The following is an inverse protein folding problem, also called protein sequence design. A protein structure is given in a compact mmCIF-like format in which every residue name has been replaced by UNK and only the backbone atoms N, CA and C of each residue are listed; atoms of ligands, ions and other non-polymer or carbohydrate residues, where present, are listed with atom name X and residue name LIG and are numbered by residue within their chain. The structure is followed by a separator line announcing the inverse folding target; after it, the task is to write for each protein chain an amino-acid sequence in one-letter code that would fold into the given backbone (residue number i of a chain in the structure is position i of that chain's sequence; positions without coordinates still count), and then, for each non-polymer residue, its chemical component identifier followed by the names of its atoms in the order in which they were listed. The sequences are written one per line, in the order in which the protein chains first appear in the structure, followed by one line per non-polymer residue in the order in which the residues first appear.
data_IF_755360639014
#
_entry.id   IF_755360639014
#
_cell.length_a   1.000
_cell.length_b   1.000
_cell.length_c   1.000
_cell.angle_alpha   90.00
_cell.angle_beta   90.00
_cell.angle_gamma   90.00
#
_symmetry.space_group_name_H-M   'P 1'
#
loop_
_entity.id
_entity.type
_entity.pdbx_description
1 polymer ?
#
# COMPACT_ATOMS: atom_id res chain seq x y z
N UNK A 1 15.10 -25.52 40.89
CA UNK A 1 16.22 -24.86 39.43
C UNK A 1 15.13 -23.79 38.61
N UNK A 2 15.27 -22.34 38.44
CA UNK A 2 14.79 -21.34 37.46
C UNK A 2 14.61 -22.41 36.29
N UNK A 3 13.75 -22.21 35.76
CA UNK A 3 13.83 -22.75 34.67
C UNK A 3 14.31 -21.65 33.44
N UNK A 4 15.37 -22.25 32.84
CA UNK A 4 15.99 -21.31 31.22
C UNK A 4 14.61 -20.60 30.87
N UNK A 5 14.77 -19.48 30.05
CA UNK A 5 13.55 -18.86 29.59
C UNK A 5 14.66 -18.16 28.63
N UNK A 6 14.46 -18.50 27.46
CA UNK A 6 15.22 -18.07 26.34
C UNK A 6 14.90 -16.02 26.14
N UNK A 7 16.54 -15.50 25.63
CA UNK A 7 16.20 -14.46 25.95
C UNK A 7 14.81 -13.74 24.63
N UNK A 8 14.07 -12.84 25.35
CA UNK A 8 13.46 -12.39 24.58
C UNK A 8 14.36 -11.78 23.17
N UNK A 9 13.62 -11.78 21.86
CA UNK A 9 14.31 -11.77 20.93
C UNK A 9 13.73 -10.33 20.72
N UNK A 10 14.87 -9.20 20.56
CA UNK A 10 14.46 -7.64 20.10
C UNK A 10 14.04 -7.43 18.97
N UNK A 11 13.63 -6.52 18.84
CA UNK A 11 13.13 -5.95 17.61
C UNK A 11 13.75 -5.55 16.23
N UNK A 12 15.16 -5.81 16.30
CA UNK A 12 16.31 -5.64 15.59
C UNK A 12 16.34 -7.21 15.16
N UNK A 13 15.92 -8.31 15.73
CA UNK A 13 16.66 -9.19 15.25
C UNK A 13 15.22 -9.93 14.60
N UNK A 14 14.45 -9.30 14.73
CA UNK A 14 12.58 -9.49 14.25
C UNK A 14 12.96 -8.91 12.52
N UNK A 15 13.68 -7.43 12.78
CA UNK A 15 13.50 -6.95 11.19
C UNK A 15 14.79 -7.34 10.30
N UNK A 16 16.02 -8.11 10.80
CA UNK A 16 17.10 -8.81 10.10
C UNK A 16 16.38 -10.24 9.58
N UNK A 17 15.77 -10.90 10.56
CA UNK A 17 14.76 -12.11 10.05
C UNK A 17 14.12 -11.93 8.81
N UNK A 18 13.09 -10.92 9.35
CA UNK A 18 12.34 -10.76 8.18
C UNK A 18 12.86 -9.85 6.23
N UNK A 19 14.33 -9.08 6.65
CA UNK A 19 14.78 -8.59 6.07
C UNK A 19 15.35 -9.58 4.79
N UNK A 20 15.94 -10.68 5.62
CA UNK A 20 16.39 -11.72 4.87
C UNK A 20 15.45 -12.79 4.34
N UNK A 21 14.48 -13.21 4.85
CA UNK A 21 13.52 -13.38 4.64
C UNK A 21 12.69 -13.39 3.14
N UNK A 22 12.75 -11.82 2.83
CA UNK A 22 12.03 -11.05 2.27
C UNK A 22 13.26 -11.68 0.84
N UNK A 23 14.30 -11.02 1.16
CA UNK A 23 15.56 -10.77 0.22
C UNK A 23 15.86 -12.68 -0.42
N UNK A 24 15.43 -13.62 0.73
CA UNK A 24 15.82 -15.07 -0.08
C UNK A 24 14.34 -15.18 -1.12
N UNK A 25 13.34 -14.76 -0.85
CA UNK A 25 11.94 -14.55 -1.91
C UNK A 25 12.29 -13.57 -3.21
N UNK A 26 13.38 -12.81 -3.16
CA UNK A 26 13.80 -12.40 -4.33
C UNK A 26 12.72 -11.07 -4.24
N UNK A 27 12.55 -10.42 -3.24
CA UNK A 27 11.86 -9.18 -2.91
C UNK A 27 12.62 -8.05 -3.51
N UNK A 28 12.57 -7.10 -4.42
CA UNK A 28 13.34 -5.98 -4.59
C UNK A 28 13.99 -4.68 -3.14
N UNK A 29 13.47 -4.96 -2.64
CA UNK A 29 12.79 -3.69 -1.31
C UNK A 29 12.69 -4.32 0.30
N UNK A 30 13.88 -5.84 0.30
CA UNK A 30 13.07 -6.10 1.87
C UNK A 30 13.22 -5.53 2.76
N UNK A 31 13.67 -4.58 3.31
CA UNK A 31 14.11 -3.83 4.60
C UNK A 31 13.15 -2.76 4.57
N UNK A 32 12.77 -2.38 3.42
CA UNK A 32 11.24 -1.43 3.08
C UNK A 32 10.45 -1.91 3.32
N UNK A 33 10.41 -2.87 2.45
CA UNK A 33 9.15 -3.58 2.68
C UNK A 33 8.55 -4.16 4.09
N UNK A 34 9.82 -4.81 4.64
CA UNK A 34 9.89 -5.08 6.19
C UNK A 34 9.14 -4.25 7.08
N UNK A 35 9.96 -2.72 6.98
CA UNK A 35 9.42 -1.84 8.17
C UNK A 35 8.35 -0.84 7.62
N UNK A 36 7.67 -1.19 6.35
CA UNK A 36 6.40 -0.85 5.99
C UNK A 36 5.29 -1.79 6.69
N UNK A 37 5.22 -2.89 6.72
CA UNK A 37 4.40 -4.05 7.19
C UNK A 37 4.25 -4.27 8.60
N UNK A 38 5.73 -3.59 9.50
CA UNK A 38 5.87 -3.51 10.99
C UNK A 38 5.31 -2.36 11.05
N UNK A 39 5.61 -1.03 10.62
CA UNK A 39 4.90 0.37 10.43
C UNK A 39 3.17 0.30 10.56
N UNK A 40 2.61 -0.68 9.82
CA UNK A 40 1.41 -1.18 9.74
C UNK A 40 0.23 -2.18 10.84
N UNK A 41 1.35 -2.73 11.22
CA UNK A 41 1.07 -3.69 12.47
C UNK A 41 0.94 -3.09 13.91
N UNK A 42 2.04 -1.89 13.36
CA UNK A 42 2.28 -1.05 15.11
C UNK A 42 1.13 0.23 15.04
N UNK A 43 0.80 0.30 14.02
CA UNK A 43 -0.12 1.79 13.40
C UNK A 43 0.55 3.11 13.79
N UNK A 44 1.83 2.89 13.74
CA UNK A 44 3.11 3.90 13.71
C UNK A 44 3.52 4.07 12.16
N UNK A 45 4.38 5.80 12.63
CA UNK A 45 4.85 5.81 11.36
C UNK A 45 6.34 4.89 11.39
N UNK A 46 6.91 4.86 9.97
CA UNK A 46 8.58 3.94 9.79
C UNK A 46 9.79 4.49 10.87
N UNK A 47 9.42 5.83 10.74
CA UNK A 47 10.98 6.08 11.72
C UNK A 47 10.42 6.27 13.25
N UNK A 48 9.26 5.80 13.64
CA UNK A 48 9.04 5.62 14.97
C UNK A 48 9.40 3.78 15.50
N UNK A 49 9.41 3.10 14.39
CA UNK A 49 9.52 1.40 14.25
C UNK A 49 10.59 1.28 15.81
N UNK A 50 11.95 2.04 15.55
CA UNK A 50 13.14 1.64 16.66
C UNK A 50 12.87 2.09 17.87
N UNK A 51 11.63 2.69 18.15
CA UNK A 51 11.48 3.42 19.48
C UNK A 51 10.11 2.41 20.25
N UNK A 52 10.03 1.05 19.67
CA UNK A 52 8.90 0.28 19.68
C UNK A 52 9.42 -0.45 20.85
N UNK A 53 10.86 -0.89 21.45
CA UNK A 53 11.14 -2.16 21.99
C UNK A 53 11.05 -2.23 22.96
N UNK A 54 10.23 -3.44 23.50
CA UNK A 54 10.04 -4.66 22.81
C UNK A 54 8.67 -4.49 22.43
N UNK A 55 8.87 -5.37 20.79
CA UNK A 55 7.38 -5.59 20.17
C UNK A 55 6.54 -6.58 20.72
N UNK A 56 5.40 -6.31 21.27
CA UNK A 56 4.40 -7.74 21.78
C UNK A 56 4.34 -8.78 20.79
N UNK A 57 4.09 -9.72 21.85
CA UNK A 57 4.41 -10.64 21.11
C UNK A 57 2.78 -11.25 20.24
N UNK A 58 1.82 -10.62 20.22
CA UNK A 58 0.83 -10.68 19.12
C UNK A 58 1.24 -9.92 17.99
N UNK A 59 1.38 -8.94 17.97
CA UNK A 59 1.99 -7.91 16.65
C UNK A 59 3.01 -8.75 16.27
N UNK A 60 4.19 -9.21 17.26
CA UNK A 60 5.03 -9.72 16.55
C UNK A 60 4.28 -11.21 15.52
N UNK A 61 3.20 -12.10 15.82
CA UNK A 61 2.71 -12.89 15.22
C UNK A 61 1.76 -12.23 13.78
N UNK A 62 1.36 -10.92 13.94
CA UNK A 62 0.78 -10.47 13.08
C UNK A 62 1.87 -10.37 12.01
N UNK A 63 2.89 -9.53 12.02
CA UNK A 63 3.94 -9.39 11.64
C UNK A 63 4.38 -10.26 10.90
N UNK A 64 4.83 -11.46 11.47
CA UNK A 64 5.31 -12.16 11.01
C UNK A 64 4.28 -13.14 9.51
N UNK A 65 3.17 -13.10 10.07
CA UNK A 65 2.23 -13.28 8.84
C UNK A 65 2.27 -12.78 7.84
N UNK A 66 2.33 -11.66 7.72
CA UNK A 66 2.24 -10.53 6.61
C UNK A 66 3.69 -10.82 5.96
N UNK A 67 5.08 -11.00 6.55
CA UNK A 67 6.45 -11.13 6.13
C UNK A 67 5.81 -12.58 5.38
N UNK A 68 5.31 -13.46 5.60
CA UNK A 68 4.92 -14.83 5.18
C UNK A 68 4.53 -15.02 3.65
N UNK A 69 3.42 -13.91 3.94
CA UNK A 69 2.33 -13.41 2.99
C UNK A 69 3.17 -12.56 1.66
N UNK A 70 4.18 -12.29 2.00
CA UNK A 70 4.66 -11.25 1.76
C UNK A 70 5.99 -11.89 0.51
N UNK A 71 6.81 -12.57 1.37
CA UNK A 71 7.58 -14.13 1.05
C UNK A 71 6.43 -14.52 -0.41
N UNK A 72 5.72 -14.71 -0.17
CA UNK A 72 5.56 -15.74 -1.07
C UNK A 72 4.60 -14.71 -2.23
N UNK A 73 5.18 -13.61 -2.56
CA UNK A 73 5.02 -12.40 -3.74
C UNK A 73 3.40 -11.84 -3.75
N UNK A 74 2.43 -11.95 -2.35
CA UNK A 74 1.19 -11.26 -2.32
C UNK A 74 2.14 -10.02 -2.64
N UNK A 75 1.08 -8.69 -2.84
CA UNK A 75 1.24 -7.04 -3.17
C UNK A 75 1.89 -6.86 -1.73
N UNK A 76 2.51 -5.48 -1.42
CA UNK A 76 2.82 -4.97 -0.31
C UNK A 76 1.28 -4.43 0.04
N UNK A 77 0.70 -3.42 -0.94
CA UNK A 77 -0.54 -2.67 -0.94
C UNK A 77 -1.46 -3.49 -0.27
N UNK A 78 -1.57 -4.47 -1.00
CA UNK A 78 -2.25 -5.32 -0.96
C UNK A 78 -2.59 -6.31 0.69
N UNK A 79 -1.51 -6.17 1.45
CA UNK A 79 -1.09 -6.57 2.33
C UNK A 79 -1.11 -5.33 3.67
N UNK A 80 -0.92 -4.10 3.22
CA UNK A 80 -1.43 -3.18 4.22
C UNK A 80 -2.64 -2.38 3.88
N UNK A 81 -3.10 -2.63 2.88
CA UNK A 81 -4.46 -2.24 2.62
C UNK A 81 -4.47 -0.53 1.67
N UNK A 82 -3.57 -0.03 1.68
CA UNK A 82 -3.40 1.23 0.63
C UNK A 82 -2.59 1.05 -0.18
N UNK A 83 -2.82 1.89 -1.29
CA UNK A 83 -1.51 2.74 -2.38
C UNK A 83 -1.93 4.02 -2.12
N UNK A 84 -0.18 4.70 -2.06
CA UNK A 84 -0.17 6.18 -2.67
C UNK A 84 -0.32 6.51 -3.82
N UNK A 85 -0.99 7.35 -4.67
CA UNK A 85 -1.55 7.79 -5.95
C UNK A 85 -1.50 9.51 -5.77
N UNK A 86 -0.64 10.04 -6.48
CA UNK A 86 -0.46 11.39 -6.39
C UNK A 86 -0.76 11.98 -5.11
N UNK A 87 -1.78 12.21 -5.02
CA UNK A 87 -2.17 13.34 -3.62
C UNK A 87 -3.18 12.48 -2.93
N UNK A 88 -3.51 11.36 -3.33
CA UNK A 88 -4.23 10.24 -2.62
C UNK A 88 -3.68 9.05 -1.72
N UNK A 89 -4.51 8.55 -0.89
CA UNK A 89 -3.99 7.64 -0.44
C UNK A 89 -5.72 6.02 -0.93
N UNK A 90 -5.43 5.72 -2.02
CA UNK A 90 -5.85 4.43 -2.20
C UNK A 90 -6.54 3.31 -1.43
N UNK A 91 -7.61 2.95 -1.51
CA UNK A 91 -7.79 1.39 -0.62
C UNK A 91 -7.42 0.47 -1.48
N UNK A 92 -6.97 -0.21 -1.58
CA UNK A 92 -6.78 -1.46 -2.17
C UNK A 92 -6.51 -2.52 -1.69
N UNK A 93 -6.67 -3.88 -2.16
CA UNK A 93 -6.65 -5.18 -1.63
C UNK A 93 -7.16 -6.01 -2.88
N UNK A 94 -7.01 -7.28 -2.72
CA UNK A 94 -7.41 -8.64 -3.62
C UNK A 94 -8.46 -8.50 -4.53
N UNK A 95 -8.35 -8.43 -6.17
CA UNK A 95 -8.98 -8.09 -6.49
C UNK A 95 -9.48 -6.89 -7.48
N UNK A 96 -8.00 -6.18 -7.00
CA UNK A 96 -8.56 -4.81 -7.90
C UNK A 96 -6.48 -4.39 -8.21
N UNK A 97 -6.08 -3.85 -9.16
CA UNK A 97 -4.88 -3.44 -9.56
C UNK A 97 -4.19 -2.32 -8.98
N UNK A 98 -3.19 -2.96 -7.74
CA UNK A 98 -2.09 -1.60 -7.35
C UNK A 98 -2.37 -0.58 -8.34
N UNK A 99 -2.12 0.65 -8.06
CA UNK A 99 -1.82 1.84 -9.19
C UNK A 99 -0.14 1.97 -9.56
N UNK A 100 0.16 2.10 -10.85
CA UNK A 100 1.63 2.53 -10.95
C UNK A 100 2.13 3.33 -10.78
N UNK A 101 3.15 3.93 -10.53
CA UNK A 101 3.45 5.23 -10.94
C UNK A 101 3.01 6.18 -12.05
N UNK A 102 3.78 5.21 -12.67
CA UNK A 102 3.88 5.73 -14.25
C UNK A 102 2.47 6.37 -14.90
N UNK A 103 1.66 5.85 -14.24
CA UNK A 103 0.07 6.41 -14.34
C UNK A 103 0.15 7.37 -14.13
N UNK A 104 0.40 8.08 -12.91
CA UNK A 104 0.61 9.41 -12.65
C UNK A 104 0.63 10.38 -13.90
N UNK A 105 1.47 10.09 -14.63
CA UNK A 105 1.98 10.91 -15.98
C UNK A 105 0.41 11.15 -16.49
N UNK A 106 -0.32 10.05 -16.70
CA UNK A 106 -1.11 10.04 -17.35
C UNK A 106 -2.43 10.38 -16.47
N UNK A 107 -2.42 10.29 -15.30
CA UNK A 107 -3.38 11.20 -14.92
C UNK A 107 -3.07 12.99 -15.07
N UNK A 108 -1.76 13.29 -14.95
CA UNK A 108 -1.19 14.48 -15.30
C UNK A 108 -1.93 15.11 -16.32
N UNK A 109 -1.69 14.11 -17.58
CA UNK A 109 -2.11 14.83 -18.69
C UNK A 109 -3.89 14.83 -18.81
N UNK A 110 -4.45 13.94 -18.57
CA UNK A 110 -6.08 13.94 -18.20
C UNK A 110 -6.70 15.38 -17.49
N UNK A 111 -5.93 15.63 -15.98
CA UNK A 111 -5.98 16.82 -15.41
C UNK A 111 -5.80 18.13 -16.03
N UNK A 112 -4.84 18.27 -17.03
CA UNK A 112 -4.51 19.33 -17.62
C UNK A 112 -5.78 19.57 -18.60
N UNK A 113 -5.70 18.45 -19.75
CA UNK A 113 -6.64 18.35 -20.61
C UNK A 113 -8.02 19.05 -20.34
N UNK A 114 -8.92 18.44 -18.94
CA UNK A 114 -9.50 18.94 -18.67
C UNK A 114 -9.55 20.15 -17.86
N UNK A 115 -8.79 20.93 -17.38
CA UNK A 115 -8.68 21.99 -16.79
C UNK A 115 -8.61 22.99 -18.11
N UNK A 116 -8.08 22.50 -18.90
CA UNK A 116 -8.53 23.30 -20.58
C UNK A 116 -9.57 23.84 -21.20
N UNK A 117 -10.36 22.55 -20.85
CA UNK A 117 -11.62 22.65 -21.34
C UNK A 117 -12.84 23.27 -20.19
N UNK A 118 -12.87 25.16 -20.89
CA UNK A 118 -13.70 25.44 -20.09
C UNK A 118 -15.47 25.25 -19.79
N UNK A 119 -16.26 24.65 -21.27
CA UNK A 119 -17.36 24.85 -21.66
C UNK A 119 -17.76 23.34 -20.74
N UNK A 120 -17.03 22.20 -21.03
CA UNK A 120 -17.60 20.97 -20.24
C UNK A 120 -16.28 20.47 -19.25
N UNK A 121 -16.50 20.16 -18.07
CA UNK A 121 -15.52 19.49 -17.41
C UNK A 121 -15.72 18.19 -17.19
N UNK A 122 -16.41 17.18 -18.01
CA UNK A 122 -17.06 15.98 -17.90
C UNK A 122 -15.38 15.05 -18.36
N UNK A 123 -15.03 14.00 -18.04
CA UNK A 123 -14.39 13.16 -18.38
C UNK A 123 -15.09 11.56 -17.67
N UNK A 124 -14.56 10.58 -18.20
CA UNK A 124 -14.59 9.04 -18.35
C UNK A 124 -13.70 8.57 -18.01
N UNK A 125 -13.44 7.62 -17.06
CA UNK A 125 -12.50 6.25 -16.74
C UNK A 125 -13.04 5.67 -17.37
N UNK A 126 -12.50 4.66 -17.99
CA UNK A 126 -13.15 3.08 -18.32
C UNK A 126 -11.88 2.39 -17.65
N UNK A 127 -12.34 1.51 -17.55
CA UNK A 127 -11.75 0.19 -16.29
C UNK A 127 -10.73 0.85 -15.24
N UNK A 128 -11.63 1.65 -14.30
CA UNK A 128 -10.73 2.94 -14.08
C UNK A 128 -10.11 1.76 -11.91
N UNK A 129 -10.61 0.64 -11.80
CA UNK A 129 -9.79 -0.12 -11.24
C UNK A 129 -9.98 0.32 -9.64
N UNK A 130 -8.85 0.43 -9.26
CA UNK A 130 -9.39 1.45 -7.52
C UNK A 130 -9.89 2.82 -7.91
N UNK A 131 -10.34 3.47 -9.13
CA UNK A 131 -10.25 4.72 -9.35
C UNK A 131 -9.47 5.17 -9.37
N UNK A 132 -8.03 5.22 -9.05
CA UNK A 132 -7.01 6.10 -9.63
C UNK A 132 -6.79 7.23 -10.09
N UNK A 133 -7.28 7.48 -11.20
CA UNK A 133 -7.34 8.04 -12.38
C UNK A 133 -8.70 9.33 -12.20
N UNK A 134 -10.06 8.67 -12.00
CA UNK A 134 -10.55 8.89 -11.92
C UNK A 134 -10.86 9.96 -10.41
N UNK A 135 -10.64 9.27 -9.77
CA UNK A 135 -10.32 9.90 -8.05
C UNK A 135 -9.62 11.05 -8.22
N UNK A 136 -8.52 11.14 -8.90
CA UNK A 136 -7.21 12.53 -9.32
C UNK A 136 -8.03 13.72 -9.84
N UNK A 137 -8.72 13.14 -10.75
CA UNK A 137 -9.65 14.06 -12.37
C UNK A 137 -10.45 14.67 -11.01
N UNK A 138 -11.51 13.94 -10.37
CA UNK A 138 -12.39 14.97 -9.47
C UNK A 138 -11.67 15.47 -8.58
N UNK A 139 -11.04 15.36 -7.72
CA UNK A 139 -9.99 15.59 -6.98
C UNK A 139 -9.29 16.80 -6.96
N UNK A 140 -8.26 17.05 -8.04
CA UNK A 140 -7.71 17.84 -8.51
C UNK A 140 -8.21 19.13 -9.41
N UNK A 141 -9.93 18.57 -9.81
CA UNK A 141 -10.32 19.90 -11.25
C UNK A 141 -11.65 19.75 -10.53
N UNK A 142 -11.61 20.67 -9.86
CA UNK A 142 -12.85 21.32 -8.91
C UNK A 142 -14.14 21.61 -9.56
N UNK A 143 -15.01 21.38 -9.71
CA UNK A 143 -16.60 21.21 -10.74
C UNK A 143 -16.05 20.27 -11.85
N UNK A 144 -15.41 19.76 -12.26
CA UNK A 144 -15.50 18.46 -12.66
C UNK A 144 -16.58 17.42 -12.84
N UNK A 145 -17.16 16.60 -13.50
CA UNK A 145 -18.08 15.40 -13.33
C UNK A 145 -17.48 14.50 -14.07
N UNK A 146 -16.67 13.56 -13.23
CA UNK A 146 -16.69 12.56 -13.84
C UNK A 146 -16.69 10.98 -13.48
N UNK A 147 -17.35 10.30 -14.70
CA UNK A 147 -17.86 8.81 -14.36
C UNK A 147 -16.51 7.73 -14.85
N UNK A 148 -16.54 7.33 -13.21
CA UNK A 148 -15.72 5.83 -13.14
C UNK A 148 -16.63 4.14 -13.54
N UNK A 149 -16.14 3.75 -14.65
CA UNK A 149 -16.49 2.32 -14.92
C UNK A 149 -15.83 1.34 -14.76
N UNK A 150 -16.34 0.48 -14.03
CA UNK A 150 -15.40 -0.85 -13.65
C UNK A 150 -16.50 -1.80 -14.01
N UNK A 151 -15.87 -3.27 -15.07
CA UNK A 151 -16.60 -4.17 -14.88
C UNK A 151 -16.37 -5.55 -13.99
N UNK A 152 -15.35 -5.77 -13.39
CA UNK A 152 -15.15 -6.39 -12.62
C UNK A 152 -15.97 -6.24 -10.98
N UNK A 153 -16.68 -6.76 -10.52
CA UNK A 153 -17.34 -6.77 -9.07
C UNK A 153 -16.68 -6.25 -7.86
N UNK A 154 -15.12 -7.46 -8.08
CA UNK A 154 -14.27 -7.67 -7.37
C UNK A 154 -13.34 -6.25 -7.09
N UNK A 155 -13.13 -5.73 -7.94
CA UNK A 155 -12.23 -4.01 -8.11
C UNK A 155 -13.54 -3.07 -7.44
N UNK A 156 -14.92 -3.05 -7.64
CA UNK A 156 -15.41 -2.42 -7.96
C UNK A 156 -16.14 -2.04 -6.05
N UNK A 157 -15.48 -2.74 -5.07
CA UNK A 157 -15.60 -3.05 -3.30
C UNK A 157 -14.40 -2.13 -3.13
N UNK A 158 -13.45 -1.77 -3.81
CA UNK A 158 -12.42 -1.04 -3.17
C UNK A 158 -12.61 0.11 -3.47
#
# INVERSE_FOLDING_TARGET
MPAWTPPQRTLRDVMVDAERRLAGAGVITPRVDAELLLSHVLGISRGRIFLSDPIDPSDQVRFETLIARRASRVPLQHLVGEAPFRHLTLEVGPGVFVPRPETETVAEYAIRALRENSEERLAVDLCTGSGAIALSLATEVPGSIVHAVERENSAVTW
#
